data_IF_394944213986
#
_entry.id   IF_394944213986
#
_cell.length_a   1.000
_cell.length_b   1.000
_cell.length_c   1.000
_cell.angle_alpha   90.00
_cell.angle_beta   90.00
_cell.angle_gamma   90.00
#
_symmetry.space_group_name_H-M   'P 1'
#
loop_
_entity.id
_entity.type
_entity.pdbx_description
1 polymer ?
#
# COMPACT_ATOMS: atom_id res chain seq x y z
N UNK A 1 15.37 5.23 -6.25
CA UNK A 1 15.13 3.85 -7.02
C UNK A 1 14.79 2.65 -6.57
N UNK A 2 13.38 2.42 -6.53
CA UNK A 2 12.24 1.35 -6.17
C UNK A 2 13.19 0.15 -6.27
N UNK A 3 13.44 -0.39 -4.97
CA UNK A 3 14.18 -1.85 -5.46
C UNK A 3 13.19 -3.17 -5.95
N UNK A 4 13.22 -3.53 -7.19
CA UNK A 4 12.18 -4.38 -7.43
C UNK A 4 12.19 -5.62 -6.79
N UNK A 5 11.70 -6.18 -5.52
CA UNK A 5 12.24 -7.24 -5.15
C UNK A 5 11.20 -8.87 -6.42
N UNK A 6 12.72 -9.68 -6.81
CA UNK A 6 12.21 -10.12 -7.71
C UNK A 6 11.96 -11.44 -6.65
N UNK A 7 10.67 -11.79 -6.39
CA UNK A 7 10.30 -12.51 -5.76
C UNK A 7 10.26 -14.18 -6.82
N UNK A 8 10.75 -15.67 -6.14
CA UNK A 8 11.22 -16.31 -7.19
C UNK A 8 10.08 -17.26 -5.80
N UNK A 9 8.89 -18.06 -6.44
CA UNK A 9 8.71 -19.54 -5.54
C UNK A 9 9.21 -20.62 -6.68
N UNK A 10 10.18 -21.27 -5.52
CA UNK A 10 11.09 -22.83 -6.01
C UNK A 10 10.51 -23.96 -5.30
N UNK A 11 10.26 -24.93 -6.02
CA UNK A 11 9.13 -25.82 -5.32
C UNK A 11 10.54 -26.52 -5.49
N UNK A 12 10.66 -27.63 -4.35
CA UNK A 12 11.35 -28.91 -3.90
C UNK A 12 10.90 -29.99 -4.47
N UNK A 13 11.84 -31.09 -5.42
CA UNK A 13 11.20 -32.10 -5.61
C UNK A 13 11.77 -33.34 -4.71
N UNK A 14 11.21 -34.15 -4.49
CA UNK A 14 12.40 -35.37 -4.43
C UNK A 14 13.61 -36.08 -4.41
N UNK A 15 13.47 -35.86 -5.94
CA UNK A 15 14.47 -35.61 -6.81
C UNK A 15 15.55 -35.19 -6.35
N UNK A 16 16.52 -35.14 -6.25
CA UNK A 16 17.55 -34.09 -5.74
C UNK A 16 18.15 -33.23 -7.27
N UNK A 17 18.34 -34.10 -8.12
CA UNK A 17 19.12 -33.52 -9.48
C UNK A 17 17.73 -32.31 -10.17
N UNK A 18 16.52 -32.52 -9.76
CA UNK A 18 15.45 -31.19 -10.29
C UNK A 18 16.14 -30.51 -9.61
N UNK A 19 15.61 -30.37 -8.35
CA UNK A 19 16.05 -29.31 -7.50
C UNK A 19 17.47 -28.42 -7.41
N UNK A 20 18.63 -29.15 -7.98
CA UNK A 20 20.06 -29.13 -8.27
C UNK A 20 19.90 -28.00 -9.27
N UNK A 21 18.90 -28.40 -10.82
CA UNK A 21 18.87 -27.75 -12.01
C UNK A 21 18.19 -26.84 -12.27
N UNK A 22 17.64 -26.63 -10.73
CA UNK A 22 16.23 -25.07 -11.05
C UNK A 22 17.18 -23.97 -9.82
N UNK A 23 18.48 -25.15 -9.21
CA UNK A 23 19.26 -23.44 -8.11
C UNK A 23 20.02 -23.13 -9.65
N UNK A 24 21.10 -23.62 -10.32
CA UNK A 24 21.91 -23.42 -11.62
C UNK A 24 20.75 -22.27 -12.77
N UNK A 25 19.31 -22.99 -12.44
CA UNK A 25 18.46 -21.41 -13.57
C UNK A 25 18.70 -20.60 -13.00
N UNK A 26 18.53 -20.33 -11.76
CA UNK A 26 17.87 -19.50 -10.81
C UNK A 26 19.37 -18.26 -10.78
N UNK A 27 20.53 -18.80 -10.68
CA UNK A 27 21.80 -18.41 -10.70
C UNK A 27 22.57 -17.91 -11.63
N UNK A 28 22.04 -18.79 -13.23
CA UNK A 28 22.44 -18.19 -14.03
C UNK A 28 21.40 -16.82 -14.86
N UNK A 29 20.18 -16.54 -14.28
CA UNK A 29 19.24 -15.48 -13.94
C UNK A 29 19.34 -14.07 -13.44
N UNK A 30 20.51 -14.23 -12.63
CA UNK A 30 20.99 -13.33 -12.02
C UNK A 30 20.08 -13.04 -10.61
N UNK A 31 19.59 -14.25 -10.54
CA UNK A 31 18.02 -14.18 -8.94
C UNK A 31 19.07 -14.28 -7.28
N UNK A 32 19.37 -13.44 -6.94
CA UNK A 32 20.50 -13.87 -5.79
C UNK A 32 19.47 -14.05 -4.35
N UNK A 33 19.38 -14.89 -3.60
CA UNK A 33 18.82 -15.01 -2.75
C UNK A 33 16.63 -15.23 -2.71
N UNK A 34 16.23 -16.38 -3.24
CA UNK A 34 15.42 -16.80 -3.66
C UNK A 34 14.66 -17.52 -2.33
N UNK A 35 13.44 -16.91 -2.39
CA UNK A 35 12.99 -17.22 -0.86
C UNK A 35 12.51 -18.84 -1.28
N UNK A 36 13.19 -19.85 -0.72
CA UNK A 36 13.10 -21.51 -0.60
C UNK A 36 12.15 -21.76 0.06
N UNK A 37 10.68 -22.48 -0.57
CA UNK A 37 9.82 -23.08 0.29
C UNK A 37 10.36 -24.09 -0.12
N UNK A 38 10.64 -25.15 1.15
CA UNK A 38 10.72 -26.76 1.18
C UNK A 38 9.24 -27.38 1.60
N UNK A 39 8.77 -28.11 0.71
CA UNK A 39 7.40 -28.44 0.85
C UNK A 39 7.86 -29.83 1.42
N UNK A 40 7.38 -30.76 2.38
CA UNK A 40 7.17 -31.86 2.85
C UNK A 40 6.80 -32.73 1.81
N UNK A 41 7.85 -33.60 0.95
CA UNK A 41 7.72 -34.81 0.07
C UNK A 41 6.48 -35.36 -0.35
N UNK A 42 5.72 -35.05 -0.64
CA UNK A 42 3.98 -35.44 -0.81
C UNK A 42 2.76 -34.79 -0.53
N UNK A 43 3.10 -33.88 -0.14
CA UNK A 43 2.31 -32.98 -0.06
C UNK A 43 1.25 -31.88 -1.16
N UNK A 44 2.03 -31.89 -2.04
CA UNK A 44 1.38 -31.10 -3.52
C UNK A 44 0.15 -31.25 -4.17
N UNK A 45 -0.32 -32.70 -3.90
CA UNK A 45 -0.91 -33.12 -4.99
C UNK A 45 -2.36 -32.88 -3.89
N UNK A 46 -2.15 -32.34 -2.97
CA UNK A 46 -3.70 -32.23 -2.15
C UNK A 46 -4.34 -30.61 -2.20
N UNK A 47 -3.54 -29.40 -2.65
CA UNK A 47 -3.74 -28.18 -1.97
C UNK A 47 -3.25 -27.47 -3.44
N UNK A 48 -4.64 -26.74 -4.12
CA UNK A 48 -4.29 -25.71 -4.98
C UNK A 48 -3.14 -24.81 -4.82
N UNK A 49 -2.18 -24.26 -5.60
CA UNK A 49 -1.21 -23.79 -4.99
C UNK A 49 -1.20 -22.00 -4.27
N UNK A 50 -2.77 -21.58 -5.01
CA UNK A 50 -2.84 -20.61 -3.72
C UNK A 50 -3.63 -20.70 -2.30
N UNK A 51 -3.97 -22.01 -2.30
CA UNK A 51 -4.21 -22.17 -1.05
C UNK A 51 -2.93 -22.96 -0.32
N UNK A 52 -1.70 -23.16 -0.42
CA UNK A 52 -1.02 -23.50 0.46
C UNK A 52 -0.19 -22.49 1.22
N UNK A 53 0.21 -22.66 2.86
CA UNK A 53 -0.02 -22.08 4.08
C UNK A 53 1.12 -20.75 3.47
N UNK A 54 2.44 -21.16 2.92
CA UNK A 54 3.35 -20.33 2.36
C UNK A 54 3.33 -19.44 1.49
N UNK A 55 2.38 -19.50 0.66
CA UNK A 55 1.87 -18.70 -0.29
C UNK A 55 0.71 -17.72 -0.16
N UNK A 56 0.02 -17.68 1.38
CA UNK A 56 -0.77 -17.06 2.22
C UNK A 56 0.25 -16.25 2.89
N UNK A 57 1.26 -16.44 3.74
CA UNK A 57 2.49 -16.07 4.16
C UNK A 57 3.25 -14.96 3.78
N UNK A 58 3.34 -14.62 2.33
CA UNK A 58 3.86 -13.73 1.54
C UNK A 58 3.23 -12.34 1.46
N UNK A 59 3.35 -11.79 2.93
CA UNK A 59 3.30 -10.67 3.38
C UNK A 59 4.02 -9.59 3.23
N UNK A 60 4.58 -9.91 1.83
CA UNK A 60 5.83 -8.92 0.99
C UNK A 60 4.46 -7.83 0.92
N UNK A 61 4.58 -6.81 1.59
CA UNK A 61 3.85 -5.84 1.31
C UNK A 61 3.98 -5.53 -0.33
N UNK A 62 2.49 -5.24 -0.68
CA UNK A 62 1.93 -5.66 -2.34
C UNK A 62 3.20 -4.32 -2.62
N UNK A 63 4.00 -4.05 -3.42
CA UNK A 63 4.95 -3.08 -3.73
C UNK A 63 4.07 -1.58 -3.65
N UNK A 64 3.98 -0.52 -3.13
CA UNK A 64 3.16 0.33 -2.38
C UNK A 64 2.95 0.98 -3.87
N UNK A 65 2.25 0.87 -4.39
CA UNK A 65 1.94 0.95 -6.05
C UNK A 65 1.39 2.47 -5.81
N UNK A 66 2.18 3.43 -6.27
CA UNK A 66 1.15 5.00 -6.12
C UNK A 66 0.36 5.25 -6.57
N UNK A 67 -0.77 5.87 -5.76
CA UNK A 67 -1.86 5.73 -5.93
C UNK A 67 -2.41 7.39 -5.99
N UNK A 68 -3.05 7.58 -7.17
CA UNK A 68 -3.44 9.42 -6.88
C UNK A 68 -4.66 9.28 -6.53
N UNK A 69 -5.26 10.33 -5.50
CA UNK A 69 -6.32 10.48 -4.79
C UNK A 69 -6.56 11.74 -4.70
N UNK A 70 -8.05 12.37 -5.28
CA UNK A 70 -8.40 13.35 -5.50
C UNK A 70 -8.40 14.39 -3.80
N UNK A 71 -8.10 14.97 -2.98
CA UNK A 71 -8.04 15.20 -1.47
C UNK A 71 -9.20 16.35 -1.39
N UNK A 72 -9.79 16.98 -0.71
CA UNK A 72 -10.71 18.11 -0.95
C UNK A 72 -9.83 19.19 0.04
N UNK A 73 -10.05 20.62 -0.47
CA UNK A 73 -9.36 21.33 -0.64
C UNK A 73 -9.41 22.09 1.13
N UNK A 74 -10.73 21.98 1.49
CA UNK A 74 -10.39 21.95 3.58
C UNK A 74 -9.69 21.01 3.85
N UNK A 75 -9.36 19.80 3.54
CA UNK A 75 -8.49 18.88 4.06
C UNK A 75 -6.99 19.27 3.91
N UNK A 76 -6.62 19.37 2.67
CA UNK A 76 -5.31 19.65 1.93
C UNK A 76 -4.61 21.36 2.87
N UNK A 77 -5.43 21.93 3.28
CA UNK A 77 -5.46 23.36 3.56
C UNK A 77 -4.97 23.23 5.64
N UNK A 78 -5.59 22.56 6.12
CA UNK A 78 -5.35 21.76 7.40
C UNK A 78 -4.26 21.07 7.76
N UNK A 79 -3.73 20.18 6.46
CA UNK A 79 -2.59 19.16 6.64
C UNK A 79 -1.43 20.00 6.12
N UNK A 80 -1.73 21.19 5.58
CA UNK A 80 -0.50 22.46 5.44
C UNK A 80 -0.05 22.39 6.46
N UNK A 81 -0.78 23.31 7.62
CA UNK A 81 -0.84 23.75 8.85
C UNK A 81 -0.65 22.49 9.87
N UNK A 82 -0.55 21.50 9.71
CA UNK A 82 -0.37 20.17 11.00
C UNK A 82 1.10 19.93 10.72
N UNK A 83 1.40 19.43 12.12
CA UNK A 83 3.30 18.62 11.96
C UNK A 83 2.60 17.46 10.87
N UNK A 84 3.50 17.46 9.90
CA UNK A 84 4.03 16.29 9.33
C UNK A 84 5.05 15.75 8.94
N UNK A 85 5.60 13.74 8.52
CA UNK A 85 6.36 13.89 8.40
C UNK A 85 7.16 14.39 6.96
N UNK A 86 8.39 14.13 6.85
CA UNK A 86 8.97 14.37 5.23
C UNK A 86 7.96 14.31 3.91
N UNK A 87 8.05 12.65 4.33
CA UNK A 87 6.67 12.15 2.99
C UNK A 87 5.64 12.49 3.13
N UNK A 88 4.87 12.51 4.10
CA UNK A 88 3.68 13.68 4.16
C UNK A 88 3.66 14.58 3.53
N UNK A 89 4.54 15.54 3.70
CA UNK A 89 4.79 16.80 2.90
C UNK A 89 5.16 16.71 1.89
N UNK A 90 6.20 15.93 1.72
CA UNK A 90 6.21 16.00 -0.07
C UNK A 90 5.04 15.84 -0.98
N UNK A 91 4.73 14.69 -0.23
CA UNK A 91 3.01 13.95 -0.81
C UNK A 91 2.12 15.56 -0.98
N UNK A 92 2.18 16.28 -0.29
CA UNK A 92 0.70 17.42 -0.55
C UNK A 92 1.69 18.50 -1.06
N UNK A 93 3.20 18.84 -1.10
CA UNK A 93 3.74 19.85 -2.20
C UNK A 93 3.98 19.63 -3.60
N UNK A 94 3.93 18.13 -3.96
CA UNK A 94 3.92 18.04 -5.31
C UNK A 94 2.67 17.48 -5.76
N UNK A 95 1.80 17.45 -4.62
CA UNK A 95 0.27 17.56 -5.40
C UNK A 95 -0.06 19.04 -6.29
N UNK A 96 -1.08 18.55 -6.65
CA UNK A 96 -1.32 18.97 -8.26
C UNK A 96 -2.91 19.51 -8.02
N UNK A 97 -3.05 20.93 -7.55
CA UNK A 97 -4.19 21.44 -7.16
C UNK A 97 -5.38 21.72 -8.70
N UNK A 98 -7.09 21.19 -8.54
CA UNK A 98 -7.62 21.20 -9.36
C UNK A 98 -8.67 21.96 -9.10
N UNK A 99 -8.86 22.95 -9.64
CA UNK A 99 -10.17 24.08 -9.30
C UNK A 99 -11.56 23.55 -10.21
N UNK A 100 -12.26 23.30 -9.46
CA UNK A 100 -14.02 23.21 -9.39
C UNK A 100 -14.77 23.97 -8.87
N UNK A 101 -15.36 25.08 -9.86
CA UNK A 101 -16.35 26.21 -9.45
C UNK A 101 -15.60 26.85 -7.77
N UNK A 102 -16.47 27.07 -6.70
CA UNK A 102 -16.11 27.25 -5.73
C UNK A 102 -14.99 26.52 -4.76
N UNK A 103 -15.09 25.49 -5.12
CA UNK A 103 -13.94 24.33 -4.15
C UNK A 103 -12.76 24.24 -5.35
N UNK A 104 -11.63 23.85 -4.29
CA UNK A 104 -10.34 23.01 -4.90
C UNK A 104 -10.47 22.01 -4.53
N UNK A 105 -9.84 20.85 -5.32
CA UNK A 105 -9.50 19.63 -4.55
C UNK A 105 -7.86 19.19 -5.06
N UNK A 106 -6.69 18.63 -3.97
CA UNK A 106 -5.84 18.33 -4.52
C UNK A 106 -5.51 17.03 -4.84
N UNK A 107 -5.01 16.84 -6.13
CA UNK A 107 -4.62 15.41 -6.65
C UNK A 107 -3.41 14.93 -5.99
N UNK A 108 -3.41 14.28 -4.92
CA UNK A 108 -2.11 13.88 -4.08
C UNK A 108 -1.74 11.97 -4.62
N UNK A 109 -0.39 12.33 -4.95
CA UNK A 109 0.53 10.52 -5.32
C UNK A 109 0.95 10.14 -4.42
N UNK A 110 0.34 9.10 -3.67
CA UNK A 110 1.45 8.90 -2.65
C UNK A 110 0.84 7.18 -2.62
N UNK A 111 2.04 6.59 -1.70
CA UNK A 111 1.69 5.37 -0.91
C UNK A 111 0.59 5.40 -0.22
N UNK A 112 -0.54 4.10 -0.38
CA UNK A 112 -1.60 3.79 0.24
C UNK A 112 -1.50 4.22 1.67
N UNK A 113 -0.47 3.68 2.55
CA UNK A 113 -0.03 3.99 3.80
C UNK A 113 0.46 5.44 4.10
N UNK A 114 0.81 6.21 3.52
CA UNK A 114 0.93 7.72 3.53
C UNK A 114 -0.80 8.72 3.36
N UNK A 115 -1.63 8.06 2.51
CA UNK A 115 -2.87 8.59 2.89
C UNK A 115 -3.67 7.94 3.70
N UNK A 116 -3.34 6.91 4.62
CA UNK A 116 -4.03 6.38 5.90
C UNK A 116 -3.27 7.72 6.90
N UNK A 117 -2.27 7.55 7.21
CA UNK A 117 -1.43 8.33 7.61
C UNK A 117 -1.92 9.83 7.66
N UNK A 118 -1.95 11.01 6.34
CA UNK A 118 -3.13 11.88 6.23
C UNK A 118 -4.30 12.12 6.99
N UNK A 119 -4.82 10.76 6.57
CA UNK A 119 -6.11 10.41 7.06
C UNK A 119 -6.51 10.86 8.91
N UNK A 120 -5.70 9.66 9.38
CA UNK A 120 -5.23 10.07 10.73
C UNK A 120 -4.82 11.40 11.45
N UNK A 121 -4.22 12.10 10.94
CA UNK A 121 -3.90 13.79 11.43
C UNK A 121 -4.74 14.45 11.35
N UNK A 122 -6.17 13.91 10.12
CA UNK A 122 -7.44 14.95 9.92
C UNK A 122 -8.16 14.66 11.05
N UNK A 123 -8.12 13.82 12.11
CA UNK A 123 -8.78 13.40 13.39
C UNK A 123 -9.27 14.45 13.78
N UNK A 124 -8.77 15.53 14.31
CA UNK A 124 -9.30 17.28 14.78
C UNK A 124 -10.40 17.57 14.06
N UNK A 125 -10.47 17.50 12.66
CA UNK A 125 -11.26 18.19 11.74
C UNK A 125 -12.88 17.65 12.10
N UNK A 126 -12.74 16.49 13.07
CA UNK A 126 -14.56 16.16 13.85
C UNK A 126 -14.79 16.88 14.87
N UNK A 127 -13.97 17.88 15.30
CA UNK A 127 -13.89 18.42 16.74
C UNK A 127 -13.52 17.56 17.60
N UNK A 128 -12.98 18.87 18.79
CA UNK A 128 -12.54 17.80 19.78
C UNK A 128 -13.06 18.85 21.15
N UNK A 129 -12.35 18.16 22.58
CA UNK A 129 -12.94 18.99 24.10
C UNK A 129 -12.95 20.66 23.73
N UNK A 130 -14.21 21.23 24.12
CA UNK A 130 -13.99 22.87 24.07
C UNK A 130 -14.22 23.19 22.31
N UNK A 131 -13.91 22.64 21.56
CA UNK A 131 -13.72 23.13 20.01
C UNK A 131 -15.35 22.36 19.08
N UNK A 132 -16.46 23.35 18.39
CA UNK A 132 -17.27 22.49 17.98
C UNK A 132 -16.88 22.76 16.67
N UNK A 133 -16.80 21.00 16.28
CA UNK A 133 -16.84 20.74 14.75
C UNK A 133 -17.65 21.65 13.31
N UNK A 134 -16.76 21.94 12.47
CA UNK A 134 -17.21 22.54 12.05
C UNK A 134 -17.97 22.11 10.50
N UNK A 135 -19.48 22.13 10.11
CA UNK A 135 -19.95 20.96 9.33
C UNK A 135 -19.19 20.72 8.39
N UNK A 136 -18.35 21.59 7.33
CA UNK A 136 -17.87 21.67 6.24
C UNK A 136 -16.51 20.67 6.24
N UNK A 137 -15.96 20.95 7.31
CA UNK A 137 -14.55 20.33 7.60
C UNK A 137 -14.92 18.80 7.84
N UNK A 138 -15.78 18.41 8.51
CA UNK A 138 -16.61 17.26 8.91
C UNK A 138 -16.67 16.12 7.55
N UNK A 139 -17.30 17.51 6.69
CA UNK A 139 -17.92 16.44 5.29
C UNK A 139 -16.92 16.54 4.35
N UNK A 140 -16.00 17.37 4.52
CA UNK A 140 -14.94 17.33 3.69
C UNK A 140 -13.51 15.80 4.10
N UNK A 141 -13.74 15.85 5.66
CA UNK A 141 -13.05 14.41 5.92
C UNK A 141 -13.38 13.28 5.80
N UNK A 142 -14.60 13.60 5.69
CA UNK A 142 -15.72 12.01 5.74
C UNK A 142 -15.35 11.81 3.84
N UNK A 143 -15.39 12.68 2.77
CA UNK A 143 -15.11 12.64 1.45
C UNK A 143 -13.69 11.69 1.14
N UNK A 144 -12.32 12.42 1.76
CA UNK A 144 -11.35 12.34 1.85
C UNK A 144 -11.28 10.28 2.69
N UNK A 145 -11.81 10.68 4.05
CA UNK A 145 -12.04 8.94 4.57
C UNK A 145 -12.74 7.70 3.58
N UNK A 146 -13.79 8.24 3.02
CA UNK A 146 -14.53 7.72 1.52
C UNK A 146 -13.30 7.23 0.32
N UNK A 147 -12.84 8.09 -0.01
CA UNK A 147 -11.83 7.99 -0.74
C UNK A 147 -10.32 6.69 -0.73
N UNK A 148 -10.12 7.10 0.78
CA UNK A 148 -8.90 6.07 1.16
C UNK A 148 -9.54 4.72 1.59
N UNK A 149 -10.62 4.63 1.92
CA UNK A 149 -11.09 3.60 2.20
C UNK A 149 -11.46 2.36 1.00
N UNK A 150 -11.41 2.76 -0.24
CA UNK A 150 -11.49 2.23 -1.40
C UNK A 150 -10.02 1.76 -2.19
N UNK A 151 -8.76 1.98 -1.26
CA UNK A 151 -7.68 1.61 -1.06
C UNK A 151 -7.78 0.87 -0.35
N UNK A 152 -8.61 -0.32 0.79
CA UNK A 152 -8.31 -0.98 1.71
C UNK A 152 -8.48 -2.18 0.57
N UNK A 153 -7.84 -3.05 0.56
CA UNK A 153 -7.93 -4.90 -0.11
C UNK A 153 -9.50 -5.30 0.27
N UNK A 154 -10.39 -4.84 -1.05
CA UNK A 154 -11.45 -5.58 -0.92
C UNK A 154 -11.35 -7.10 -0.21
N UNK A 155 -11.27 -7.48 1.19
CA UNK A 155 -10.70 -8.82 1.40
C UNK A 155 -11.85 -9.72 1.07
N UNK A 156 -11.74 -10.88 0.20
CA UNK A 156 -12.99 -11.94 0.28
C UNK A 156 -13.79 -12.63 1.64
#
# INVERSE_FOLDING_TARGET
MANLVNLVYKRVSTDQQSTARQNLVLDEAGIEDPVVFEEDPGTSSRLHPLQRPRFREQDIPAPELLVTLDMPGKVADFLRSADLEPAERAALDEGATVRRGQGCTLRVTAIPAVHRQLLDRCQPLDGGQGVPAVPDRRKARREYENRVSTLAPIGP
#
